data_IF_875528624860
#
_entry.id   IF_875528624860
#
_cell.length_a   1.000
_cell.length_b   1.000
_cell.length_c   1.000
_cell.angle_alpha   90.00
_cell.angle_beta   90.00
_cell.angle_gamma   90.00
#
_symmetry.space_group_name_H-M   'P 1'
#
loop_
_entity.id
_entity.type
_entity.pdbx_description
1 polymer ?
#
# COMPACT_ATOMS: atom_id res chain seq x y z
N UNK A 1 -38.37 7.45 -13.92
CA UNK A 1 -37.38 6.05 -13.67
C UNK A 1 -37.79 4.97 -12.47
N UNK A 2 -39.06 4.22 -12.08
CA UNK A 2 -39.59 4.38 -11.14
C UNK A 2 -38.89 3.31 -10.46
N UNK A 3 -38.44 3.10 -9.00
CA UNK A 3 -37.68 2.48 -8.12
C UNK A 3 -39.23 0.91 -7.81
N UNK A 4 -38.91 -0.33 -8.14
CA UNK A 4 -39.55 -1.15 -7.76
C UNK A 4 -38.58 -2.49 -6.61
N UNK A 5 -38.90 -2.29 -5.03
CA UNK A 5 -38.85 -2.84 -4.20
C UNK A 5 -40.22 -3.73 -4.08
N UNK A 6 -39.94 -4.53 -4.49
CA UNK A 6 -41.18 -6.04 -4.24
C UNK A 6 -40.94 -6.02 -3.37
N UNK A 7 -41.98 -6.33 -2.43
CA UNK A 7 -41.72 -7.07 -0.68
C UNK A 7 -41.39 -8.62 -1.06
N UNK A 8 -40.44 -8.95 -0.64
CA UNK A 8 -40.49 -10.41 -0.42
C UNK A 8 -41.47 -11.15 0.27
N UNK A 9 -42.30 -11.92 -0.13
CA UNK A 9 -43.25 -12.84 0.53
C UNK A 9 -42.40 -13.59 1.75
N UNK A 10 -43.57 -13.50 2.67
CA UNK A 10 -42.88 -14.67 3.93
C UNK A 10 -42.58 -15.91 3.52
N UNK A 11 -42.98 -16.66 2.56
CA UNK A 11 -42.54 -18.20 1.98
C UNK A 11 -41.31 -18.00 2.14
N UNK A 12 -40.22 -16.69 0.99
CA UNK A 12 -39.33 -16.42 0.76
C UNK A 12 -38.40 -16.47 1.79
N UNK A 13 -38.74 -15.96 2.75
CA UNK A 13 -38.28 -15.38 4.02
C UNK A 13 -37.91 -16.43 5.19
N UNK A 14 -39.42 -17.52 5.01
CA UNK A 14 -39.03 -18.79 5.62
C UNK A 14 -38.10 -19.81 4.84
N UNK A 15 -38.05 -20.01 3.70
CA UNK A 15 -37.12 -20.97 3.59
C UNK A 15 -35.75 -20.30 3.25
N UNK A 16 -35.51 -19.26 3.64
CA UNK A 16 -34.14 -18.10 3.90
C UNK A 16 -33.52 -18.91 5.11
N UNK A 17 -34.89 -18.71 6.19
CA UNK A 17 -34.11 -19.28 7.53
C UNK A 17 -34.41 -20.93 8.15
N UNK A 18 -34.79 -21.26 7.00
CA UNK A 18 -34.57 -22.65 7.11
C UNK A 18 -33.29 -23.31 5.84
N UNK A 19 -32.86 -22.51 5.23
CA UNK A 19 -31.31 -22.82 4.62
C UNK A 19 -30.55 -22.21 5.25
N UNK A 20 -30.41 -21.21 6.33
CA UNK A 20 -30.05 -20.52 7.61
C UNK A 20 -29.70 -21.19 8.86
N UNK A 21 -30.88 -22.21 9.45
CA UNK A 21 -30.69 -22.65 10.38
C UNK A 21 -30.14 -24.25 10.01
N UNK A 22 -30.62 -24.81 8.93
CA UNK A 22 -29.50 -26.19 8.24
C UNK A 22 -28.15 -26.00 8.54
N UNK A 23 -27.15 -25.30 9.38
CA UNK A 23 -26.13 -25.63 9.78
C UNK A 23 -25.68 -26.74 9.50
N UNK A 24 -24.90 -26.97 8.36
CA UNK A 24 -24.40 -28.24 7.73
C UNK A 24 -23.66 -29.17 9.29
N UNK A 25 -24.03 -29.83 9.43
CA UNK A 25 -23.82 -30.91 10.28
C UNK A 25 -22.59 -31.49 10.27
N UNK A 26 -21.11 -30.79 10.16
CA UNK A 26 -20.01 -31.32 9.77
C UNK A 26 -19.33 -32.24 10.75
N UNK A 27 -19.63 -33.00 10.72
CA UNK A 27 -19.52 -34.06 11.89
C UNK A 27 -18.30 -34.83 10.91
N UNK A 28 -17.32 -34.09 10.91
CA UNK A 28 -15.62 -34.04 10.30
C UNK A 28 -14.59 -33.36 11.01
N UNK A 29 -13.87 -33.69 11.94
CA UNK A 29 -13.03 -32.82 12.39
C UNK A 29 -11.89 -32.17 11.63
N UNK A 30 -11.84 -31.23 11.32
CA UNK A 30 -11.06 -30.45 11.10
C UNK A 30 -10.74 -29.35 11.64
N UNK A 31 -9.94 -29.20 12.71
CA UNK A 31 -9.40 -28.33 13.34
C UNK A 31 -8.48 -26.87 12.34
N UNK A 32 -10.16 -26.66 11.48
CA UNK A 32 -10.05 -25.24 11.27
C UNK A 32 -9.08 -23.68 11.76
N UNK A 33 -8.29 -23.77 12.41
CA UNK A 33 -7.82 -22.57 12.68
C UNK A 33 -8.36 -21.15 11.66
N UNK A 34 -9.08 -20.28 11.85
CA UNK A 34 -9.30 -19.39 10.94
C UNK A 34 -8.26 -18.70 9.81
N UNK A 35 -8.01 -18.72 8.64
CA UNK A 35 -6.94 -18.73 7.66
C UNK A 35 -6.56 -17.18 7.98
N UNK A 36 -5.31 -17.02 8.22
CA UNK A 36 -5.14 -15.06 8.86
C UNK A 36 -5.67 -14.91 7.62
N UNK A 37 -6.18 -13.70 7.81
CA UNK A 37 -6.11 -12.56 6.76
C UNK A 37 -5.01 -11.80 6.29
N UNK A 38 -4.98 -12.13 4.77
CA UNK A 38 -3.48 -11.79 3.93
C UNK A 38 -2.86 -10.10 4.72
N UNK A 39 -3.75 -9.22 4.86
CA UNK A 39 -3.16 -8.17 5.77
C UNK A 39 -2.82 -8.40 7.09
N UNK A 40 -2.59 -9.71 7.79
CA UNK A 40 -2.34 -9.98 8.83
C UNK A 40 -0.89 -11.18 8.98
N UNK A 41 -0.65 -11.49 7.88
CA UNK A 41 0.10 -12.38 7.32
C UNK A 41 1.58 -11.95 7.59
N UNK A 42 2.26 -12.23 8.22
CA UNK A 42 4.11 -12.10 8.40
C UNK A 42 4.68 -12.14 6.75
N UNK A 43 5.83 -11.57 6.65
CA UNK A 43 6.96 -11.79 5.26
C UNK A 43 6.96 -13.52 4.71
N UNK A 44 6.90 -14.19 5.94
CA UNK A 44 7.71 -15.25 5.99
C UNK A 44 6.18 -16.53 5.33
N UNK A 45 5.32 -15.53 5.92
CA UNK A 45 3.89 -16.80 5.82
C UNK A 45 3.04 -16.26 4.37
N UNK A 46 3.70 -15.21 4.58
CA UNK A 46 2.71 -14.79 2.59
C UNK A 46 3.57 -14.97 1.62
N UNK A 47 5.19 -14.78 1.90
CA UNK A 47 5.69 -15.99 1.11
C UNK A 47 5.55 -17.12 0.61
N UNK A 48 5.60 -17.86 1.75
CA UNK A 48 5.02 -19.36 2.15
C UNK A 48 3.47 -19.50 0.93
N UNK A 49 2.88 -18.71 1.40
CA UNK A 49 1.41 -18.76 0.89
C UNK A 49 1.55 -17.93 -1.05
N UNK A 50 2.27 -17.40 -1.58
CA UNK A 50 2.75 -17.20 -2.29
C UNK A 50 2.90 -18.37 -3.56
N UNK A 51 4.02 -18.65 -2.55
CA UNK A 51 4.86 -20.61 -3.48
C UNK A 51 3.16 -21.63 -3.68
N UNK A 52 2.50 -21.43 -2.28
CA UNK A 52 1.91 -22.51 -2.13
C UNK A 52 0.23 -22.14 -3.67
N UNK A 53 0.23 -20.44 -3.91
CA UNK A 53 -0.80 -20.54 -4.67
C UNK A 53 -0.12 -20.26 -6.21
N UNK A 54 1.23 -20.24 -6.43
CA UNK A 54 1.93 -20.77 -8.00
C UNK A 54 1.68 -22.02 -8.07
N UNK A 55 2.45 -22.71 -6.98
CA UNK A 55 2.18 -24.30 -7.51
C UNK A 55 0.41 -24.87 -7.79
N UNK A 56 -0.30 -23.92 -7.57
CA UNK A 56 -1.98 -24.52 -7.69
C UNK A 56 -2.28 -23.39 -8.31
N UNK A 57 -1.42 -22.80 -9.73
CA UNK A 57 -2.00 -21.99 -10.84
C UNK A 57 -3.05 -20.88 -10.20
N UNK A 58 -2.95 -20.72 -8.80
CA UNK A 58 -4.00 -19.73 -8.74
C UNK A 58 -3.63 -17.87 -8.37
N UNK A 59 -4.53 -17.32 -8.27
CA UNK A 59 -4.27 -15.66 -8.45
C UNK A 59 -3.24 -15.52 -7.43
N UNK A 60 -2.29 -14.78 -8.13
CA UNK A 60 -0.95 -14.27 -6.96
C UNK A 60 -0.99 -13.05 -6.43
N UNK A 61 -1.93 -12.17 -7.04
CA UNK A 61 -2.09 -10.82 -7.22
C UNK A 61 -2.01 -10.27 -5.99
N UNK A 62 -3.09 -10.78 -5.14
CA UNK A 62 -3.33 -10.08 -3.57
C UNK A 62 -1.87 -10.13 -2.87
N UNK A 63 -1.34 -11.38 -2.55
CA UNK A 63 -0.35 -11.97 -1.81
C UNK A 63 1.06 -10.84 -2.27
N UNK A 64 1.30 -10.83 -3.92
CA UNK A 64 2.53 -10.06 -4.39
C UNK A 64 1.85 -8.46 -4.09
N UNK A 65 0.72 -7.86 -4.17
CA UNK A 65 0.48 -6.37 -3.83
C UNK A 65 1.21 -6.57 -2.31
N UNK A 66 0.81 -7.24 -1.13
CA UNK A 66 0.53 -7.23 0.31
C UNK A 66 2.34 -7.32 0.20
N UNK A 67 2.70 -8.40 -0.03
CA UNK A 67 4.29 -8.42 -0.03
C UNK A 67 5.58 -7.31 -0.29
N UNK A 68 4.92 -6.94 -1.76
CA UNK A 68 5.30 -5.44 -2.30
C UNK A 68 5.74 -4.18 -1.25
N UNK A 69 4.41 -4.02 -0.67
CA UNK A 69 4.08 -2.86 0.52
C UNK A 69 5.02 -3.27 1.97
N UNK A 70 5.11 -4.46 2.19
CA UNK A 70 5.76 -4.86 3.18
C UNK A 70 7.51 -4.99 2.77
N UNK A 71 7.97 -5.01 2.32
CA UNK A 71 9.10 -5.32 1.97
C UNK A 71 9.49 -3.88 0.94
N UNK A 72 8.80 -2.92 0.56
CA UNK A 72 8.64 -1.35 0.72
C UNK A 72 8.73 -1.03 2.17
N UNK A 73 8.24 -1.43 3.21
CA UNK A 73 7.96 -1.23 4.55
C UNK A 73 9.62 -1.40 5.20
N UNK A 74 9.63 -2.14 5.28
CA UNK A 74 10.91 -3.25 5.67
C UNK A 74 12.73 -2.73 5.14
N UNK A 75 12.63 -2.25 4.13
CA UNK A 75 13.32 -1.51 3.19
C UNK A 75 14.31 -2.70 2.35
N UNK A 76 13.84 -3.62 2.18
CA UNK A 76 14.06 -5.16 1.44
C UNK A 76 13.92 -4.57 -0.20
N UNK A 77 15.03 -4.10 -0.53
CA UNK A 77 15.19 -3.14 -2.02
C UNK A 77 15.06 -4.73 -2.70
N UNK A 78 15.92 -5.33 -2.81
CA UNK A 78 16.03 -6.15 -4.15
C UNK A 78 14.72 -6.84 -4.05
N UNK A 79 13.90 -7.48 -3.34
CA UNK A 79 12.70 -8.42 -3.07
C UNK A 79 11.89 -7.46 -3.30
N UNK A 80 11.25 -6.25 -2.84
CA UNK A 80 10.60 -5.18 -3.54
C UNK A 80 10.76 -5.45 -5.24
N UNK A 81 11.92 -4.86 -5.66
CA UNK A 81 12.16 -5.30 -7.51
C UNK A 81 11.77 -5.97 -7.80
N UNK A 82 11.78 -7.49 -7.23
CA UNK A 82 11.59 -8.41 -7.83
C UNK A 82 9.87 -9.13 -8.09
N UNK A 83 9.47 -8.59 -6.79
CA UNK A 83 8.08 -8.33 -6.80
C UNK A 83 7.18 -7.40 -7.78
N UNK A 84 7.92 -5.94 -8.48
CA UNK A 84 7.34 -5.43 -8.66
C UNK A 84 7.36 -5.72 -10.20
N UNK A 85 8.49 -6.10 -10.76
CA UNK A 85 8.28 -6.84 -12.06
C UNK A 85 7.97 -8.04 -12.30
N UNK A 86 7.00 -8.64 -11.45
CA UNK A 86 5.99 -9.64 -11.42
C UNK A 86 5.06 -8.88 -11.56
N UNK A 87 4.42 -8.19 -11.05
CA UNK A 87 3.25 -7.43 -10.70
C UNK A 87 3.03 -6.76 -12.58
N UNK A 88 4.00 -6.12 -12.42
CA UNK A 88 4.40 -5.57 -13.95
C UNK A 88 3.84 -6.04 -14.91
N UNK A 89 4.68 -7.44 -15.24
CA UNK A 89 4.01 -8.35 -16.31
C UNK A 89 3.26 -9.32 -16.04
N UNK A 90 2.10 -9.21 -15.15
CA UNK A 90 0.57 -9.91 -14.87
C UNK A 90 -0.22 -8.59 -15.74
N UNK A 91 0.77 -7.57 -16.00
CA UNK A 91 -0.28 -6.61 -16.61
C UNK A 91 -1.09 -5.48 -16.21
N UNK A 92 -1.38 -5.46 -14.75
CA UNK A 92 -1.91 -4.57 -14.04
C UNK A 92 -1.15 -3.76 -13.33
N UNK A 93 -1.75 -2.40 -13.83
CA UNK A 93 -1.07 -1.28 -13.53
C UNK A 93 -0.72 -1.09 -11.77
N UNK A 94 0.13 -0.04 -11.36
CA UNK A 94 0.50 -0.49 -9.69
C UNK A 94 -0.60 0.90 -9.29
N UNK A 95 -1.10 0.83 -8.29
CA UNK A 95 -1.82 1.87 -7.53
C UNK A 95 -1.18 3.04 -6.78
N UNK A 96 -1.59 4.36 -7.06
CA UNK A 96 -0.93 5.39 -5.96
C UNK A 96 -0.30 4.91 -4.77
N UNK A 97 -1.32 4.15 -3.60
CA UNK A 97 -0.43 3.32 -2.53
C UNK A 97 1.29 2.90 -3.06
N UNK A 98 1.25 2.01 -4.20
CA UNK A 98 2.17 1.00 -4.69
C UNK A 98 3.42 2.41 -5.00
N UNK A 99 2.92 3.23 -5.72
CA UNK A 99 4.06 3.77 -6.14
C UNK A 99 4.87 4.93 -4.78
N UNK A 100 3.77 5.36 -3.89
CA UNK A 100 4.15 5.79 -2.59
C UNK A 100 4.99 4.97 -1.84
N UNK A 101 4.81 3.38 -1.64
CA UNK A 101 5.78 2.95 -1.05
C UNK A 101 7.13 2.65 -1.75
N UNK A 102 7.44 2.39 -3.29
CA UNK A 102 8.40 2.27 -4.34
C UNK A 102 9.20 3.74 -4.16
N UNK A 103 8.42 4.79 -3.95
CA UNK A 103 9.57 5.92 -3.78
C UNK A 103 10.10 6.22 -2.62
N UNK A 104 9.08 6.17 -1.19
CA UNK A 104 9.51 5.98 -0.20
C UNK A 104 10.98 4.86 0.28
N UNK A 105 10.97 3.54 -0.73
CA UNK A 105 11.90 2.38 -0.52
C UNK A 105 13.15 3.55 -1.34
N UNK A 106 12.78 4.16 -2.36
CA UNK A 106 14.34 4.77 -3.20
C UNK A 106 15.01 5.98 -2.49
N UNK A 107 13.79 6.58 -1.55
CA UNK A 107 14.56 7.72 -0.67
C UNK A 107 15.15 7.13 0.55
N UNK A 108 14.90 6.01 1.02
CA UNK A 108 15.28 4.90 1.74
C UNK A 108 16.99 4.40 1.31
N UNK A 109 17.22 4.24 0.07
CA UNK A 109 17.82 3.92 -0.48
C UNK A 109 18.82 5.19 -1.11
N UNK A 110 18.16 6.54 -1.17
CA UNK A 110 19.38 7.70 -1.65
C UNK A 110 18.98 7.59 -3.38
N UNK A 111 18.43 6.75 -3.45
CA UNK A 111 18.26 6.68 -5.29
C UNK A 111 17.21 8.03 -5.57
N UNK A 112 17.53 9.17 -5.38
CA UNK A 112 16.59 10.46 -6.08
C UNK A 112 15.74 10.12 -7.28
N UNK A 113 16.27 9.89 -8.51
CA UNK A 113 15.58 10.15 -9.33
C UNK A 113 14.72 9.04 -9.06
N UNK A 114 14.64 7.47 -8.95
CA UNK A 114 13.44 6.51 -9.10
C UNK A 114 12.65 6.85 -8.43
N UNK A 115 12.71 8.09 -6.88
CA UNK A 115 11.93 8.01 -6.13
C UNK A 115 10.98 9.70 -6.26
N UNK A 116 11.67 10.16 -7.41
CA UNK A 116 10.68 11.26 -8.22
C UNK A 116 10.18 10.86 -9.10
N UNK A 117 10.41 9.91 -9.87
CA UNK A 117 10.01 8.82 -11.49
C UNK A 117 8.72 8.87 -10.25
N UNK A 118 8.49 7.70 -9.31
CA UNK A 118 7.78 7.28 -8.56
C UNK A 118 6.75 8.01 -7.66
N UNK A 119 7.08 9.11 -7.45
CA UNK A 119 6.59 10.45 -6.68
C UNK A 119 5.54 11.13 -8.20
N UNK A 120 6.09 11.39 -9.27
CA UNK A 120 5.34 11.60 -10.71
C UNK A 120 3.95 10.80 -10.68
N UNK A 121 4.25 9.18 -10.96
CA UNK A 121 3.57 8.58 -11.05
C UNK A 121 2.41 8.30 -10.02
N UNK A 122 2.35 8.74 -9.04
CA UNK A 122 1.22 8.96 -8.10
C UNK A 122 -0.11 9.50 -8.33
N UNK A 123 0.75 11.28 -8.61
CA UNK A 123 -0.28 11.73 -9.38
C UNK A 123 -0.99 11.59 -10.80
N UNK A 124 0.05 10.73 -11.63
CA UNK A 124 -0.57 10.08 -13.02
C UNK A 124 -1.74 9.21 -12.46
N UNK A 125 -1.51 8.12 -12.09
CA UNK A 125 -2.68 7.46 -11.40
C UNK A 125 -3.87 7.66 -10.49
N UNK A 126 -3.53 8.48 -9.54
CA UNK A 126 -4.54 8.53 -8.60
C UNK A 126 -4.06 10.31 -8.15
N UNK A 127 -5.09 11.73 -8.76
CA UNK A 127 -4.39 12.67 -8.66
C UNK A 127 -5.15 13.58 -7.42
N UNK A 128 -5.82 12.35 -6.96
CA UNK A 128 -6.48 12.70 -5.42
C UNK A 128 -5.59 12.14 -4.29
N UNK A 129 -4.51 11.33 -4.94
CA UNK A 129 -3.84 10.79 -4.09
C UNK A 129 -3.43 11.54 -2.76
N UNK A 130 -3.28 11.78 -1.59
CA UNK A 130 -2.41 12.10 -0.76
C UNK A 130 -1.40 11.58 0.11
N UNK A 131 -0.31 11.64 -0.21
CA UNK A 131 0.95 11.15 0.34
C UNK A 131 0.62 11.54 1.77
N UNK A 132 2.04 10.56 2.75
CA UNK A 132 1.81 10.73 4.24
C UNK A 132 3.24 11.72 4.22
N UNK A 133 2.51 12.69 5.44
CA UNK A 133 3.63 13.91 5.48
C UNK A 133 5.12 13.68 5.91
N UNK A 134 5.20 12.30 6.27
CA UNK A 134 6.39 12.02 7.02
C UNK A 134 7.74 11.37 5.56
N UNK A 135 6.66 11.11 4.45
CA UNK A 135 7.37 10.35 3.17
C UNK A 135 7.39 11.75 2.14
N UNK A 136 6.98 13.35 2.73
CA UNK A 136 6.94 14.33 1.52
C UNK A 136 8.13 14.67 2.18
N UNK A 137 8.12 14.82 3.76
CA UNK A 137 9.41 15.24 4.48
C UNK A 137 11.06 14.30 3.99
N UNK A 138 10.92 13.04 4.16
CA UNK A 138 12.06 12.65 3.33
C UNK A 138 12.32 12.76 2.08
N UNK A 139 11.34 13.03 1.28
CA UNK A 139 12.05 13.16 -0.08
C UNK A 139 12.45 14.30 0.06
N UNK A 140 12.22 15.62 0.10
CA UNK A 140 12.44 16.87 0.45
C UNK A 140 13.84 16.85 0.77
N UNK A 141 14.15 16.14 2.26
CA UNK A 141 15.30 15.61 3.11
C UNK A 141 16.42 15.31 1.58
N UNK A 142 16.15 14.45 0.85
CA UNK A 142 16.73 13.56 0.10
C UNK A 142 17.18 14.64 -1.35
N UNK A 143 15.94 15.51 -1.68
CA UNK A 143 16.10 16.73 -2.86
C UNK A 143 17.04 17.92 -2.37
N UNK A 144 16.78 18.37 -0.81
CA UNK A 144 18.17 19.02 -0.27
C UNK A 144 19.37 18.61 -0.21
N UNK A 145 19.50 17.44 -0.03
CA UNK A 145 21.22 17.12 0.22
C UNK A 145 21.42 16.51 -1.48
N UNK A 146 20.64 16.48 -2.60
CA UNK A 146 21.49 16.44 -3.56
C UNK A 146 20.84 17.64 -4.12
N UNK A 147 21.33 18.98 -3.60
CA UNK A 147 21.05 20.55 -4.50
C UNK A 147 20.26 20.74 -4.77
N UNK A 148 18.94 20.36 -4.58
CA UNK A 148 17.81 20.47 -5.52
C UNK A 148 16.97 21.33 -4.33
N UNK A 149 17.44 22.50 -3.47
CA UNK A 149 16.65 23.28 -2.50
C UNK A 149 15.45 23.98 -2.84
N UNK A 150 15.33 24.64 -3.89
CA UNK A 150 14.07 25.56 -4.73
C UNK A 150 13.30 24.15 -4.81
N UNK A 151 13.16 23.30 -5.65
CA UNK A 151 12.43 22.25 -5.55
C UNK A 151 11.48 21.33 -4.64
N UNK A 152 12.95 21.02 -3.26
CA UNK A 152 12.02 20.56 -2.19
C UNK A 152 11.48 21.64 -1.33
N UNK A 153 11.73 22.89 -1.64
CA UNK A 153 10.93 23.72 -0.80
C UNK A 153 9.55 23.58 -1.93
N UNK A 154 9.35 24.07 -2.78
CA UNK A 154 8.39 24.05 -3.53
C UNK A 154 7.49 22.74 -3.65
N UNK A 155 7.58 21.91 -3.06
CA UNK A 155 7.53 20.37 -3.02
C UNK A 155 6.43 20.18 -1.46
N UNK A 156 7.36 20.73 -0.72
CA UNK A 156 6.49 21.07 0.98
C UNK A 156 5.77 21.77 0.81
N UNK A 157 5.85 22.85 0.33
CA UNK A 157 4.64 24.15 0.61
C UNK A 157 3.45 23.73 -0.34
N UNK A 158 3.71 23.36 -1.59
CA UNK A 158 2.59 22.90 -2.38
C UNK A 158 1.84 21.93 -1.64
N UNK A 159 2.63 20.75 -0.99
CA UNK A 159 1.86 19.63 -0.32
C UNK A 159 0.85 20.15 0.67
N UNK A 160 1.67 21.08 1.49
CA UNK A 160 0.58 21.29 3.00
C UNK A 160 0.03 22.60 2.44
N UNK A 161 0.20 23.47 1.69
CA UNK A 161 -0.85 24.18 1.35
C UNK A 161 -2.27 23.48 0.81
N UNK A 162 -2.58 22.81 0.10
CA UNK A 162 -2.90 21.81 -0.25
C UNK A 162 -4.04 20.94 0.62
N UNK A 163 -3.35 20.52 1.38
CA UNK A 163 -3.59 18.88 2.36
C UNK A 163 -3.64 19.83 3.62
N UNK A 164 -2.65 20.63 4.48
CA UNK A 164 -2.70 20.53 5.95
C UNK A 164 -1.45 19.56 6.59
N UNK A 165 -1.19 20.21 7.66
CA UNK A 165 -0.22 18.95 8.15
C UNK A 165 -1.27 18.07 8.96
N UNK A 166 -1.42 16.34 8.93
CA UNK A 166 -2.81 15.64 9.42
C UNK A 166 -1.97 14.73 10.30
N UNK A 167 -0.16 14.33 10.19
CA UNK A 167 0.60 13.77 11.39
C UNK A 167 1.09 14.96 12.13
N UNK A 168 0.68 14.20 13.79
CA UNK A 168 1.28 14.71 14.74
C UNK A 168 2.50 15.26 14.59
N UNK A 169 2.85 16.17 15.08
CA UNK A 169 4.02 17.47 14.94
C UNK A 169 5.50 16.25 15.48
N UNK A 170 4.80 15.24 16.88
CA UNK A 170 5.86 14.42 17.44
C UNK A 170 6.06 13.46 16.80
N UNK A 171 5.18 13.20 15.83
CA UNK A 171 5.62 11.46 14.83
C UNK A 171 6.56 12.22 13.60
N UNK A 172 6.82 13.66 13.26
CA UNK A 172 7.26 14.12 12.16
C UNK A 172 9.00 14.17 12.73
N UNK A 173 9.20 14.82 14.50
CA UNK A 173 10.50 15.06 14.53
C UNK A 173 11.40 14.69 13.87
N UNK A 174 11.70 13.33 13.38
CA UNK A 174 13.05 12.83 12.98
C UNK A 174 13.18 13.11 11.56
N UNK A 175 11.99 13.35 10.82
CA UNK A 175 11.75 13.71 9.96
C UNK A 175 12.23 15.06 9.73
N UNK A 176 11.90 15.84 9.92
CA UNK A 176 12.10 17.88 10.09
C UNK A 176 13.52 17.95 10.08
N UNK A 177 14.44 16.85 11.84
CA UNK A 177 15.64 16.59 11.89
C UNK A 177 16.55 16.93 10.82
N UNK A 178 15.87 15.52 10.38
CA UNK A 178 16.82 14.71 8.71
C UNK A 178 16.67 16.48 7.97
N UNK A 179 15.65 16.96 7.53
CA UNK A 179 15.76 17.98 6.36
C UNK A 179 16.66 19.15 7.06
N UNK A 180 16.14 19.65 8.22
CA UNK A 180 16.79 20.70 8.87
C UNK A 180 18.74 20.31 8.35
N UNK A 181 19.03 19.04 8.89
CA UNK A 181 20.35 18.59 8.84
C UNK A 181 21.00 19.01 7.56
N UNK A 182 20.05 18.43 6.16
CA UNK A 182 20.24 18.72 4.98
C UNK A 182 20.56 19.86 4.81
N UNK A 183 19.90 20.84 4.95
CA UNK A 183 19.54 22.13 4.67
C UNK A 183 20.91 22.97 5.35
N UNK A 184 21.42 22.52 6.83
CA UNK A 184 22.45 22.96 7.25
C UNK A 184 23.91 22.84 6.91
N UNK A 185 23.65 21.43 5.80
CA UNK A 185 25.28 20.88 4.84
C UNK A 185 25.15 21.68 3.77
N UNK A 186 24.36 22.71 3.17
CA UNK A 186 24.65 22.88 1.79
C UNK A 186 25.63 23.91 2.34
#
# INVERSE_FOLDING_TARGET
>A
RNRHGKSLTPSVLDMLDKISSEVFADEGASSSTPIPSQNEMSIEDLEAHLVELKSKGMNTRGALRRLLMLHCRYRNLDRALEISEQLARDGEGFTGVMHAQLADLYVAHGDLDKALEHHKLIEQVDPSFRLDDHKVLNLAALMVSSGKWQDAKTLIEAHFENHGVKEAPDTLQRNVHRLLNAAASQ
#
